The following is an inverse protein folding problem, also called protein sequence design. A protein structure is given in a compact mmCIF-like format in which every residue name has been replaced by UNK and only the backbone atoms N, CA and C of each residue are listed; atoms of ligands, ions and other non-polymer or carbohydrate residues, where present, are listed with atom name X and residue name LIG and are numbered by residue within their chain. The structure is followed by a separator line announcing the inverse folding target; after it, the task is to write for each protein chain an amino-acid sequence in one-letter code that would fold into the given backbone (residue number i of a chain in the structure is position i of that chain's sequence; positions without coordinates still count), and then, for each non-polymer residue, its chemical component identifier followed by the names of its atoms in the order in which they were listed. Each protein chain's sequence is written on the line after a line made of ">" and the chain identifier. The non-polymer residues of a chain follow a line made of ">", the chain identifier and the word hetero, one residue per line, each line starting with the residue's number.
data_IF_278916313384
#
_entry.id   IF_278916313384
#
_cell.length_a   1.000
_cell.length_b   1.000
_cell.length_c   1.000
_cell.angle_alpha   90.00
_cell.angle_beta   90.00
_cell.angle_gamma   90.00
#
_symmetry.space_group_name_H-M   'P 1'
#
loop_
_entity.id
_entity.type
_entity.pdbx_description
1 polymer ?
#
# COMPACT_ATOMS: atom_id res chain seq x y z
N UNK A 1 10.05 6.21 23.01
CA UNK A 1 10.34 5.08 22.30
C UNK A 1 9.24 3.95 22.06
N UNK A 2 8.02 4.00 22.61
CA UNK A 2 6.90 3.47 21.94
C UNK A 2 6.68 3.32 20.82
N UNK A 3 6.51 4.65 20.33
CA UNK A 3 5.99 5.59 19.03
C UNK A 3 6.78 4.89 18.34
N UNK A 4 7.82 4.69 18.07
CA UNK A 4 9.27 4.44 17.22
C UNK A 4 8.76 2.71 16.89
N UNK A 5 8.60 1.75 17.97
CA UNK A 5 8.33 0.76 17.77
C UNK A 5 7.20 0.39 16.59
N UNK A 6 5.73 1.08 17.59
CA UNK A 6 4.78 1.08 16.47
C UNK A 6 4.64 1.49 15.12
N UNK A 7 5.23 2.68 14.73
CA UNK A 7 5.96 3.05 13.36
C UNK A 7 6.45 2.06 12.97
N UNK A 8 7.79 1.71 13.29
CA UNK A 8 8.60 0.67 12.89
C UNK A 8 7.42 -0.74 12.27
N UNK A 9 6.75 -1.33 12.79
CA UNK A 9 5.89 -1.95 12.86
C UNK A 9 4.35 -2.02 11.73
N UNK A 10 3.89 -0.70 11.65
CA UNK A 10 3.03 -0.45 10.59
C UNK A 10 4.09 -0.74 9.18
N UNK A 11 5.03 0.24 9.47
CA UNK A 11 5.85 -0.07 8.12
C UNK A 11 6.17 -1.43 7.78
N UNK A 12 6.90 -2.16 8.48
CA UNK A 12 7.03 -3.48 8.05
C UNK A 12 5.71 -4.43 7.31
N UNK A 13 4.80 -4.39 8.08
CA UNK A 13 3.46 -4.51 7.63
C UNK A 13 3.47 -3.68 6.08
N UNK A 14 3.21 -2.63 6.10
CA UNK A 14 3.02 -2.25 4.77
C UNK A 14 4.00 -2.17 3.80
N UNK A 15 4.86 -2.43 4.00
CA UNK A 15 6.07 -2.84 2.97
C UNK A 15 5.67 -4.02 2.18
N UNK A 16 4.64 -5.15 2.91
CA UNK A 16 3.91 -6.58 2.03
C UNK A 16 3.59 -6.06 1.24
N UNK A 17 2.97 -5.08 0.76
CA UNK A 17 1.76 -4.02 -0.20
C UNK A 17 2.66 -3.12 -0.74
N UNK A 18 3.26 -2.06 -0.13
CA UNK A 18 3.79 -1.29 -0.56
C UNK A 18 5.10 -1.74 -1.80
N UNK A 19 5.68 -2.14 -1.46
CA UNK A 19 6.96 -3.13 -2.52
C UNK A 19 6.28 -3.53 -3.54
N UNK A 20 5.15 -4.57 -3.89
CA UNK A 20 4.83 -4.87 -5.13
C UNK A 20 4.10 -3.89 -5.68
N UNK A 21 2.89 -3.42 -4.61
CA UNK A 21 2.63 -2.13 -5.52
C UNK A 21 3.46 -0.60 -6.26
N UNK A 22 4.72 -0.52 -5.47
CA UNK A 22 5.07 0.29 -6.06
C UNK A 22 6.24 -0.24 -7.23
N UNK A 23 6.76 -1.74 -7.26
CA UNK A 23 6.94 -2.43 -8.39
C UNK A 23 6.12 -2.51 -9.51
N UNK A 24 5.04 -2.79 -9.53
CA UNK A 24 3.88 -2.90 -10.62
C UNK A 24 3.91 -1.43 -10.91
N UNK A 25 3.25 -0.21 -10.26
CA UNK A 25 3.50 1.24 -10.60
C UNK A 25 4.47 1.58 -11.22
N UNK A 26 5.58 1.41 -11.22
CA UNK A 26 7.01 2.04 -11.85
C UNK A 26 7.19 0.78 -13.02
N UNK A 27 6.69 -0.36 -13.26
CA UNK A 27 6.63 -1.13 -14.32
C UNK A 27 5.79 -0.72 -15.51
N UNK A 28 4.48 -0.43 -15.32
CA UNK A 28 3.42 0.23 -16.05
C UNK A 28 4.01 1.49 -16.33
N UNK A 29 4.26 2.26 -15.37
CA UNK A 29 4.83 3.50 -15.90
C UNK A 29 5.81 3.50 -16.74
N UNK A 30 7.10 2.65 -16.84
CA UNK A 30 8.03 2.93 -18.01
C UNK A 30 7.10 1.73 -19.22
N UNK A 31 6.32 1.20 -19.29
CA UNK A 31 5.62 1.02 -19.89
C UNK A 31 4.55 1.92 -20.67
N UNK A 32 4.15 3.13 -19.93
CA UNK A 32 3.55 4.01 -20.94
C UNK A 32 3.97 5.10 -21.69
N UNK A 33 5.30 5.36 -21.13
CA UNK A 33 6.39 6.04 -21.79
C UNK A 33 7.22 5.58 -23.27
N UNK A 34 6.84 4.26 -23.56
CA UNK A 34 7.45 3.59 -24.57
C UNK A 34 5.68 3.18 -25.51
N UNK A 35 4.82 2.57 -25.29
CA UNK A 35 3.56 2.26 -25.98
C UNK A 35 2.35 3.39 -25.72
N UNK A 36 2.72 4.63 -25.49
CA UNK A 36 1.95 5.89 -25.07
C UNK A 36 1.11 5.44 -23.52
N UNK A 37 0.12 6.65 -23.36
CA UNK A 37 0.18 7.14 -22.04
C UNK A 37 -1.44 6.83 -22.10
N UNK A 38 -2.51 6.91 -22.82
CA UNK A 38 -3.61 6.88 -22.60
C UNK A 38 -4.34 5.52 -22.20
N UNK A 39 -3.64 4.11 -22.86
CA UNK A 39 -3.98 2.66 -22.20
C UNK A 39 -3.25 2.47 -20.66
N UNK A 40 -2.29 2.71 -20.69
CA UNK A 40 -1.09 2.71 -19.46
C UNK A 40 -1.73 3.15 -18.38
N UNK A 41 -2.37 4.75 -18.30
CA UNK A 41 -2.73 5.10 -17.38
C UNK A 41 -3.85 4.93 -16.61
N UNK A 42 -5.08 3.64 -17.60
CA UNK A 42 -6.32 3.48 -16.51
C UNK A 42 -6.20 2.32 -16.07
N UNK A 43 -5.04 1.05 -17.00
CA UNK A 43 -4.27 -0.08 -16.31
C UNK A 43 -3.50 0.23 -14.89
N UNK A 44 -2.82 1.31 -14.68
CA UNK A 44 -1.97 1.87 -13.22
C UNK A 44 -3.31 2.32 -12.33
N UNK A 45 -4.34 3.27 -13.09
CA UNK A 45 -5.27 3.24 -12.05
C UNK A 45 -6.16 2.30 -11.33
N UNK A 46 -6.33 1.15 -12.17
CA UNK A 46 -7.16 -0.37 -11.89
C UNK A 46 -6.59 -0.77 -10.98
N UNK A 47 -4.75 -1.36 -11.03
CA UNK A 47 -4.06 -1.55 -10.41
C UNK A 47 -4.04 -1.12 -8.93
N UNK A 48 -3.92 0.26 -8.60
CA UNK A 48 -4.15 0.82 -7.49
C UNK A 48 -5.70 0.81 -6.85
N UNK A 49 -7.02 0.31 -7.25
CA UNK A 49 -7.99 -0.25 -6.74
C UNK A 49 -7.74 -1.78 -6.17
N UNK A 50 -6.94 -2.21 -6.70
CA UNK A 50 -6.69 -3.05 -6.89
C UNK A 50 -5.88 -3.60 -5.02
N UNK A 51 -4.99 -3.19 -5.35
CA UNK A 51 -4.23 -3.03 -4.30
C UNK A 51 -4.59 -2.57 -2.88
N UNK A 52 -5.62 -1.39 -3.06
CA UNK A 52 -5.80 -0.75 -2.04
C UNK A 52 -7.57 -2.16 -1.35
N UNK A 53 -7.95 -2.74 -2.44
CA UNK A 53 -8.81 -3.51 -2.27
C UNK A 53 -8.04 -4.76 -1.07
N UNK A 54 -6.87 -5.12 -1.71
CA UNK A 54 -6.19 -6.47 -1.20
C UNK A 54 -5.43 -6.09 0.41
N UNK A 55 -5.45 -4.50 0.85
CA UNK A 55 -5.17 -3.75 1.88
C UNK A 55 -6.36 -4.33 2.80
N UNK A 56 -7.57 -3.78 2.21
CA UNK A 56 -8.95 -3.87 2.85
C UNK A 56 -9.17 -4.86 3.45
N UNK A 57 -8.79 -6.09 2.62
CA UNK A 57 -9.41 -7.71 2.89
C UNK A 57 -7.86 -8.16 4.19
N UNK A 58 -6.76 -8.12 3.65
CA UNK A 58 -5.59 -8.22 4.11
C UNK A 58 -5.46 -8.23 5.88
N UNK A 59 -5.88 -6.83 6.21
CA UNK A 59 -5.61 -5.88 7.82
C UNK A 59 -6.87 -6.85 8.46
N UNK A 60 -7.61 -6.84 8.53
CA UNK A 60 -8.60 -8.06 8.94
C UNK A 60 -8.34 -9.46 9.33
N UNK A 61 -7.53 -9.77 7.93
CA UNK A 61 -6.97 -11.47 8.11
C UNK A 61 -6.40 -10.94 8.84
N UNK A 62 -5.29 -10.56 8.94
CA UNK A 62 -4.50 -10.05 10.15
C UNK A 62 -4.48 -10.33 11.82
N UNK A 63 -5.41 -9.66 11.70
CA UNK A 63 -6.13 -9.52 13.11
C UNK A 63 -6.53 -10.92 13.82
N UNK A 64 -6.90 -12.08 12.75
CA UNK A 64 -7.24 -13.37 12.76
C UNK A 64 -6.24 -13.99 13.04
N UNK A 65 -4.88 -14.02 12.65
CA UNK A 65 -3.49 -14.88 12.30
C UNK A 65 -2.54 -14.09 13.44
N UNK A 66 -2.62 -12.92 13.96
CA UNK A 66 -1.85 -12.51 14.41
C UNK A 66 -2.14 -11.43 15.94
N UNK A 67 -3.17 -11.98 16.47
CA UNK A 67 -4.21 -11.39 17.37
C UNK A 67 -3.20 -10.97 18.59
N UNK A 68 -2.63 -11.36 19.24
CA UNK A 68 -0.93 -10.72 20.04
C UNK A 68 -0.42 -9.76 19.16
N UNK A 69 -0.24 -9.53 18.26
CA UNK A 69 -0.18 -7.83 17.99
C UNK A 69 -0.64 -6.54 17.82
N UNK A 70 -2.30 -7.05 17.93
CA UNK A 70 -3.09 -6.30 18.28
C UNK A 70 -3.22 -6.17 19.25
N UNK A 71 -3.24 -6.94 20.11
CA UNK A 71 -3.34 -6.85 21.44
C UNK A 71 -2.36 -6.52 22.61
N UNK A 72 -1.29 -6.56 22.35
CA UNK A 72 0.39 -5.81 23.00
C UNK A 72 0.39 -4.20 22.06
N UNK A 73 -0.10 -4.13 21.61
CA UNK A 73 0.44 -2.48 20.94
C UNK A 73 -0.74 -1.89 20.68
N UNK A 74 -2.04 -1.97 21.51
CA UNK A 74 -3.57 -1.21 21.51
C UNK A 74 -3.87 -0.75 19.87
N UNK A 75 -3.68 -1.04 18.76
CA UNK A 75 -3.65 -0.42 17.57
C UNK A 75 -4.92 -1.22 17.35
N UNK A 76 -5.58 -0.16 16.90
CA UNK A 76 -7.16 -0.82 16.21
C UNK A 76 -6.89 -1.53 14.70
N UNK A 77 -7.40 -2.32 14.12
CA UNK A 77 -6.89 -2.70 12.86
C UNK A 77 -7.56 -1.33 11.87
N UNK A 78 -8.56 -0.64 12.26
CA UNK A 78 -9.03 0.62 11.42
C UNK A 78 -7.94 1.28 11.16
N UNK A 79 -6.83 1.53 12.35
CA UNK A 79 -5.57 2.59 12.28
C UNK A 79 -4.44 1.97 11.50
N UNK A 80 -4.73 0.63 11.44
CA UNK A 80 -3.57 -0.07 10.47
C UNK A 80 -4.30 0.39 9.18
N UNK A 81 -5.44 0.26 8.95
CA UNK A 81 -6.05 0.51 7.39
C UNK A 81 -6.01 1.53 7.34
N UNK A 82 -6.31 2.61 7.26
CA UNK A 82 -6.22 3.54 7.36
C UNK A 82 -4.79 4.73 7.52
N UNK A 83 -3.63 4.14 7.93
CA UNK A 83 -2.59 4.15 7.34
C UNK A 83 -1.59 3.58 6.90
N UNK A 84 -2.06 2.06 6.12
CA UNK A 84 -1.68 1.59 4.84
C UNK A 84 -2.35 2.05 4.13
N UNK A 85 -3.86 2.64 3.93
CA UNK A 85 -4.45 2.92 2.27
C UNK A 85 -3.86 4.82 2.57
N UNK A 86 -3.37 5.36 3.27
CA UNK A 86 -2.62 6.89 3.06
C UNK A 86 -1.46 6.27 2.83
N UNK A 87 -0.65 5.76 3.27
CA UNK A 87 1.14 5.89 2.60
C UNK A 87 0.81 5.40 1.35
N UNK A 88 0.04 4.14 1.01
CA UNK A 88 0.07 3.63 -0.28
C UNK A 88 -0.44 4.99 -1.12
N UNK A 89 -1.45 5.34 -0.84
CA UNK A 89 -2.16 6.73 -1.74
C UNK A 89 -0.78 8.01 -2.11
N UNK A 90 -0.39 8.14 -1.18
CA UNK A 90 1.02 9.22 -1.12
C UNK A 90 2.25 8.24 -1.74
N UNK A 91 2.67 7.08 -1.79
CA UNK A 91 3.46 6.86 -3.01
C UNK A 91 3.11 6.53 -4.58
N UNK A 92 1.73 6.18 -4.49
CA UNK A 92 0.99 6.39 -6.01
C UNK A 92 0.75 7.49 -6.47
N UNK A 93 0.90 8.76 -5.52
CA UNK A 93 1.03 10.22 -6.26
C UNK A 93 2.35 10.58 -6.35
N UNK A 94 3.35 10.23 -5.46
CA UNK A 94 4.49 10.36 -6.00
C UNK A 94 5.07 9.35 -7.77
N UNK A 95 4.78 8.53 -7.28
CA UNK A 95 4.97 7.72 -8.76
C UNK A 95 4.29 8.10 -9.96
N UNK A 96 3.17 8.25 -9.76
CA UNK A 96 2.33 8.71 -10.65
C UNK A 96 2.92 10.12 -11.37
N UNK A 97 3.40 10.82 -10.37
CA UNK A 97 3.61 12.10 -10.96
C UNK A 97 5.05 12.18 -11.89
N UNK A 98 5.84 10.95 -11.79
CA UNK A 98 7.17 10.95 -12.86
C UNK A 98 6.53 10.29 -13.84
N UNK A 99 5.47 9.99 -14.78
CA UNK A 99 4.53 9.09 -15.27
C UNK A 99 4.24 9.88 -16.27
N UNK A 100 4.37 11.46 -16.12
CA UNK A 100 4.23 12.34 -17.17
C UNK A 100 5.01 13.03 -17.46
#
# INVERSE_FOLDING_TARGET
>A
MLVTRKLRLILIFSRRFLVPACFFTAMFCLLSLRFGTKNMQTLVFVLKILTSVMIGYTVPQYRKNEFYFFYNFQMTPLVMLITGLFLEFILFAILMSYCF
#
